data_IF_561110857239
#
_entry.id   IF_561110857239
#
_cell.length_a   1.000
_cell.length_b   1.000
_cell.length_c   1.000
_cell.angle_alpha   90.00
_cell.angle_beta   90.00
_cell.angle_gamma   90.00
#
_symmetry.space_group_name_H-M   'P 1'
#
loop_
_entity.id
_entity.type
_entity.pdbx_description
1 polymer ?
#
# COMPACT_ATOMS: atom_id res chain seq x y z
N UNK A 1 1.96 12.82 -9.51
CA UNK A 1 2.53 11.43 -8.88
C UNK A 1 2.62 10.37 -9.87
N UNK A 2 2.78 11.44 -11.12
CA UNK A 2 2.59 10.22 -12.15
C UNK A 2 3.76 9.88 -12.94
N UNK A 3 5.21 10.57 -12.65
CA UNK A 3 6.55 9.86 -12.63
C UNK A 3 6.78 8.61 -11.78
N UNK A 4 6.13 8.93 -10.38
CA UNK A 4 5.95 8.05 -9.57
C UNK A 4 5.02 6.72 -9.67
N UNK A 5 4.14 7.00 -10.53
CA UNK A 5 3.19 5.63 -11.19
C UNK A 5 3.96 5.36 -11.99
N UNK A 6 4.43 5.40 -13.02
CA UNK A 6 5.33 5.27 -14.04
C UNK A 6 6.61 4.55 -13.66
N UNK A 7 6.86 4.49 -12.69
CA UNK A 7 8.60 3.93 -11.73
C UNK A 7 8.18 2.85 -11.46
N UNK A 8 6.60 2.84 -10.65
CA UNK A 8 6.46 1.86 -10.25
C UNK A 8 5.61 0.62 -10.91
N UNK A 9 5.32 0.92 -11.78
CA UNK A 9 4.66 0.24 -13.30
C UNK A 9 6.03 -1.01 -13.09
N UNK A 10 7.02 -0.53 -14.20
CA UNK A 10 8.41 -1.09 -14.00
C UNK A 10 9.11 -2.40 -12.79
N UNK A 11 8.76 -1.93 -11.17
CA UNK A 11 9.10 -2.33 -10.72
C UNK A 11 8.16 -3.37 -9.82
N UNK A 12 6.95 -3.07 -10.18
CA UNK A 12 5.75 -4.16 -9.87
C UNK A 12 5.31 -5.43 -10.01
N UNK A 13 5.44 -6.25 -9.47
CA UNK A 13 5.17 -7.84 -9.86
C UNK A 13 3.09 -7.64 -10.47
N UNK A 14 3.01 -7.90 -11.75
CA UNK A 14 2.09 -7.62 -12.09
C UNK A 14 1.29 -9.04 -12.29
N UNK A 15 1.93 -10.11 -11.78
CA UNK A 15 1.37 -11.26 -11.83
C UNK A 15 -0.19 -11.95 -10.31
N UNK A 16 0.83 -10.81 -9.24
CA UNK A 16 0.15 -11.03 -8.03
C UNK A 16 -0.64 -9.75 -7.74
N UNK A 17 -0.36 -8.13 -8.08
CA UNK A 17 -0.89 -7.31 -7.96
C UNK A 17 -1.48 -6.80 -9.40
N UNK A 18 -2.83 -5.86 -8.69
CA UNK A 18 -3.45 -5.45 -10.55
C UNK A 18 -3.60 -3.60 -9.61
N UNK A 19 -3.54 -2.78 -10.51
CA UNK A 19 -4.07 -1.50 -10.39
C UNK A 19 -5.46 -1.10 -9.66
N UNK A 20 -5.62 -0.61 -8.39
CA UNK A 20 -6.64 -0.20 -7.62
C UNK A 20 -7.57 0.62 -7.81
N UNK A 21 -8.70 1.06 -8.33
CA UNK A 21 -9.47 2.19 -8.72
C UNK A 21 -9.72 2.88 -6.91
N UNK A 22 -10.44 4.07 -6.82
CA UNK A 22 -10.92 4.38 -5.79
C UNK A 22 -12.16 3.69 -5.22
N UNK A 23 -12.94 2.94 -5.84
CA UNK A 23 -13.93 1.93 -5.69
C UNK A 23 -12.86 0.63 -4.40
N UNK A 24 -12.02 0.51 -5.46
CA UNK A 24 -11.09 -1.01 -4.50
C UNK A 24 -9.74 -0.22 -3.19
N UNK A 25 -9.90 1.46 -3.67
CA UNK A 25 -9.73 2.01 -1.84
C UNK A 25 -10.24 2.14 -1.00
N UNK A 26 -11.95 2.51 -1.04
CA UNK A 26 -12.67 2.53 -0.34
C UNK A 26 -12.77 0.76 0.30
N UNK A 27 -13.20 0.14 -0.60
CA UNK A 27 -13.70 -0.92 -0.05
C UNK A 27 -12.41 -1.79 0.52
N UNK A 28 -11.28 -2.09 0.67
CA UNK A 28 -9.71 -2.35 1.25
C UNK A 28 -9.32 -1.81 2.37
N UNK A 29 -9.39 -0.22 2.54
CA UNK A 29 -8.87 0.59 3.33
C UNK A 29 -10.63 1.73 4.04
N UNK A 30 -11.51 1.28 3.79
CA UNK A 30 -12.51 2.67 4.13
C UNK A 30 -12.48 4.34 3.71
N UNK A 31 -11.29 4.30 2.99
CA UNK A 31 -10.55 5.51 2.04
C UNK A 31 -11.58 6.07 0.98
N UNK A 32 -12.03 6.99 1.33
CA UNK A 32 -12.68 7.84 0.20
C UNK A 32 -11.99 8.37 -0.87
N UNK A 33 -11.99 8.85 -2.20
CA UNK A 33 -11.42 9.59 -3.27
C UNK A 33 -11.23 11.01 -2.15
N UNK A 34 -12.80 11.78 -1.28
CA UNK A 34 -12.44 12.64 -1.29
C UNK A 34 -11.38 13.27 0.33
N UNK A 35 -11.01 12.24 0.46
CA UNK A 35 -10.42 12.52 1.88
C UNK A 35 -8.88 12.30 1.31
N UNK A 36 -8.37 11.95 0.07
CA UNK A 36 -6.65 12.16 -0.30
C UNK A 36 -6.62 13.24 -1.16
N UNK A 37 -5.86 13.94 -1.47
CA UNK A 37 -5.20 14.61 -2.82
C UNK A 37 -5.25 13.48 -4.25
N UNK A 38 -4.11 12.45 -3.62
CA UNK A 38 -4.24 11.45 -4.50
C UNK A 38 -3.90 10.28 -4.14
N UNK A 39 -4.03 9.33 -4.45
CA UNK A 39 -3.27 7.79 -4.37
C UNK A 39 -2.84 7.09 -5.44
N UNK A 40 -2.02 6.25 -5.62
CA UNK A 40 -1.60 4.55 -6.16
C UNK A 40 -1.73 3.52 -5.06
N UNK A 41 -2.30 2.67 -5.75
CA UNK A 41 -2.65 1.59 -5.22
C UNK A 41 -2.65 0.20 -6.15
N UNK A 42 -1.73 -0.64 -5.81
CA UNK A 42 -1.52 -1.73 -6.15
C UNK A 42 -1.51 -3.05 -5.34
N UNK A 43 -3.25 -3.36 -5.45
CA UNK A 43 -3.81 -4.38 -4.93
C UNK A 43 -4.00 -6.03 -5.01
N UNK A 44 -3.96 -7.06 -3.78
CA UNK A 44 -4.10 -8.10 -4.64
C UNK A 44 -4.66 -8.14 -5.78
N UNK A 45 -4.56 -9.39 -6.63
CA UNK A 45 -5.23 -9.93 -7.43
C UNK A 45 -6.52 -10.98 -7.13
N UNK A 46 -5.64 -11.79 -5.97
CA UNK A 46 -6.56 -12.82 -5.70
C UNK A 46 -6.66 -12.53 -3.56
N UNK A 47 -7.58 -12.97 -3.11
CA UNK A 47 -7.59 -13.10 -1.47
C UNK A 47 -7.00 -13.89 -0.48
N UNK A 48 -5.80 -14.73 -2.25
CA UNK A 48 -4.83 -15.22 -1.61
C UNK A 48 -3.53 -15.00 -1.20
N UNK A 49 -3.13 -13.69 -1.86
CA UNK A 49 -2.01 -13.10 -2.15
C UNK A 49 -2.42 -11.60 -1.05
N UNK A 50 -1.19 -11.45 -0.39
CA UNK A 50 -0.64 -10.27 0.52
C UNK A 50 -0.17 -9.27 -0.19
N UNK A 51 0.47 -9.65 -1.75
CA UNK A 51 1.04 -8.67 -1.96
C UNK A 51 0.44 -7.09 -2.20
N UNK A 52 0.64 -6.06 -1.81
CA UNK A 52 0.08 -4.75 -1.70
C UNK A 52 0.97 -3.33 -1.84
N UNK A 53 0.55 -2.81 -2.51
CA UNK A 53 1.70 -1.47 -2.27
C UNK A 53 0.18 -0.24 -2.40
N UNK A 54 0.30 0.80 -1.26
CA UNK A 54 -0.30 1.89 -1.04
C UNK A 54 0.70 3.21 -1.08
N UNK A 55 0.45 3.85 -1.91
CA UNK A 55 0.90 5.23 -1.79
C UNK A 55 -0.65 6.36 -1.63
N UNK A 56 -0.81 7.20 -0.06
CA UNK A 56 -1.62 8.09 -0.22
C UNK A 56 -0.98 9.34 -0.25
N UNK A 57 -1.04 10.46 -0.62
CA UNK A 57 -1.04 11.71 -0.44
C UNK A 57 -2.04 12.33 0.43
N UNK A 58 -2.08 13.45 1.49
CA UNK A 58 -2.97 13.91 2.20
C UNK A 58 -2.74 15.29 2.09
N UNK A 59 -3.86 16.19 2.47
CA UNK A 59 -3.81 17.69 2.80
C UNK A 59 -2.98 18.17 3.61
N UNK A 60 -2.64 16.98 4.30
CA UNK A 60 -2.00 17.98 5.39
C UNK A 60 -1.25 16.48 6.46
N UNK A 61 -0.29 16.53 7.34
CA UNK A 61 -0.19 15.73 8.03
C UNK A 61 -0.59 14.77 8.89
N UNK A 62 -1.99 15.82 9.10
CA UNK A 62 -2.45 15.37 10.68
C UNK A 62 -3.78 14.38 10.12
N UNK A 63 -4.40 14.71 8.32
CA UNK A 63 -4.98 14.02 7.40
C UNK A 63 -4.27 12.56 7.43
N UNK A 64 -2.64 12.42 7.21
CA UNK A 64 -2.00 12.13 6.22
C UNK A 64 -2.34 10.44 8.52
N UNK A 65 -1.95 11.14 9.37
CA UNK A 65 -2.04 10.08 10.55
C UNK A 65 -3.50 9.72 10.51
N UNK A 66 -4.49 10.18 10.44
CA UNK A 66 -5.76 9.78 10.40
C UNK A 66 -6.01 8.48 9.14
N UNK A 67 -5.00 8.60 8.27
CA UNK A 67 -5.43 7.50 7.03
C UNK A 67 -4.35 6.39 7.71
N UNK A 68 -3.19 6.90 8.46
CA UNK A 68 -2.52 6.14 8.82
C UNK A 68 -3.37 4.78 10.10
N UNK A 69 -4.42 5.36 10.35
CA UNK A 69 -4.97 4.68 11.40
C UNK A 69 -5.84 3.00 10.47
N UNK A 70 -6.89 3.86 9.76
CA UNK A 70 -7.29 3.46 8.33
C UNK A 70 -6.09 1.72 7.76
N UNK A 71 -5.26 2.71 7.09
CA UNK A 71 -4.43 1.39 6.23
C UNK A 71 -3.90 0.19 8.09
N UNK A 72 -3.19 0.57 9.22
CA UNK A 72 -3.34 -0.31 10.06
C UNK A 72 -4.58 -1.36 10.47
N UNK A 73 -5.04 -1.05 10.35
CA UNK A 73 -6.25 -1.62 10.22
C UNK A 73 -6.58 -2.93 9.03
N UNK A 74 -6.06 -2.39 7.88
CA UNK A 74 -6.01 -3.05 7.11
C UNK A 74 -5.09 -4.47 7.05
N UNK A 75 -3.43 -4.07 7.81
CA UNK A 75 -2.94 -4.83 7.89
C UNK A 75 -3.07 -5.86 8.57
N UNK A 76 -3.52 -5.53 9.51
CA UNK A 76 -3.99 -6.27 11.07
C UNK A 76 -5.31 -7.29 10.62
N UNK A 77 -6.11 -6.91 9.66
CA UNK A 77 -7.11 -7.67 9.30
C UNK A 77 -6.16 -8.97 8.33
N UNK A 78 -5.48 -8.10 7.51
CA UNK A 78 -4.62 -9.25 6.37
C UNK A 78 -3.95 -9.93 7.29
N UNK A 79 -3.24 -9.46 8.21
CA UNK A 79 -2.15 -10.97 9.54
C UNK A 79 -3.19 -11.60 10.09
N UNK A 80 -4.50 -11.42 10.74
CA UNK A 80 -5.26 -12.07 11.11
C UNK A 80 -5.95 -13.25 10.51
N UNK A 81 -6.37 -12.99 9.10
CA UNK A 81 -6.94 -13.92 8.26
C UNK A 81 -5.12 -15.12 7.75
N UNK A 82 -4.51 -14.59 7.63
CA UNK A 82 -3.08 -15.72 6.87
C UNK A 82 -2.90 -15.84 8.11
N UNK A 83 -2.55 -15.60 9.62
CA UNK A 83 -1.64 -16.29 10.51
C UNK A 83 -2.43 -17.68 10.48
N UNK A 84 -3.57 -18.03 10.56
CA UNK A 84 -4.66 -19.17 10.42
C UNK A 84 -4.13 -20.19 9.57
N UNK A 85 -3.74 -19.71 8.07
CA UNK A 85 -3.41 -20.82 7.17
C UNK A 85 -2.38 -21.03 6.22
N UNK A 86 -1.67 -19.43 6.46
CA UNK A 86 -0.53 -19.36 5.20
C UNK A 86 0.30 -18.40 5.85
N UNK A 87 1.30 -19.72 6.98
CA UNK A 87 2.43 -18.60 7.12
C UNK A 87 3.53 -17.21 6.10
N UNK A 88 3.77 -18.25 5.17
CA UNK A 88 4.38 -17.52 3.79
C UNK A 88 3.83 -15.78 3.53
N UNK A 89 2.37 -15.85 3.57
CA UNK A 89 2.04 -14.53 3.36
C UNK A 89 2.22 -13.77 4.49
N UNK A 90 1.42 -14.30 5.74
CA UNK A 90 1.56 -13.72 7.01
C UNK A 90 3.53 -13.13 7.16
N UNK A 91 4.34 -13.92 7.07
CA UNK A 91 5.38 -13.08 7.02
C UNK A 91 5.75 -12.28 5.91
N UNK A 92 5.76 -12.42 4.98
CA UNK A 92 5.43 -11.25 3.82
C UNK A 92 4.54 -9.50 4.66
N UNK A 93 3.12 -9.93 5.01
CA UNK A 93 2.57 -8.73 5.76
C UNK A 93 3.47 -8.29 6.86
N UNK A 94 4.27 -9.52 7.77
CA UNK A 94 4.82 -9.00 9.14
C UNK A 94 6.31 -8.12 8.99
N UNK A 95 6.54 -8.61 7.79
CA UNK A 95 7.78 -7.61 6.67
C UNK A 95 7.99 -6.45 6.08
N UNK A 96 6.55 -5.72 6.16
CA UNK A 96 6.04 -4.81 5.93
C UNK A 96 6.63 -3.59 5.86
N UNK A 97 7.04 -2.90 4.81
CA UNK A 97 7.46 -0.81 4.96
C UNK A 97 5.85 -0.22 5.49
N UNK A 98 5.38 0.63 6.33
CA UNK A 98 5.08 1.49 6.81
C UNK A 98 5.53 2.92 7.08
N UNK A 99 5.53 3.71 6.27
CA UNK A 99 6.51 4.73 6.42
C UNK A 99 5.83 6.01 5.98
N UNK A 100 6.38 7.19 7.08
CA UNK A 100 5.06 8.50 6.47
C UNK A 100 6.02 9.77 6.26
N UNK A 101 6.00 10.42 5.04
CA UNK A 101 6.89 10.96 4.25
C UNK A 101 6.14 12.65 4.11
N UNK A 102 6.39 13.33 5.16
CA UNK A 102 5.31 15.00 5.25
C UNK A 102 4.08 14.34 5.22
N UNK A 103 3.36 14.80 4.24
CA UNK A 103 1.79 14.56 3.63
C UNK A 103 1.87 13.50 2.95
N UNK A 104 2.66 12.55 2.96
CA UNK A 104 2.53 10.92 2.63
C UNK A 104 2.54 10.08 3.46
N UNK A 105 1.89 8.49 2.76
CA UNK A 105 1.47 7.43 3.55
C UNK A 105 1.62 6.44 2.89
N UNK A 106 2.92 5.69 2.76
CA UNK A 106 3.36 4.53 2.33
C UNK A 106 3.43 3.11 2.81
N UNK A 107 2.47 2.15 2.23
CA UNK A 107 2.42 0.95 2.92
C UNK A 107 3.04 -0.04 1.06
N UNK A 108 4.39 -0.96 2.02
CA UNK A 108 4.37 -2.20 0.92
C UNK A 108 4.89 -3.32 1.10
N UNK A 109 3.93 -4.24 1.08
CA UNK A 109 3.81 -5.60 1.86
C UNK A 109 4.26 -6.00 -0.04
N UNK A 110 5.25 -6.73 0.28
CA UNK A 110 6.27 -7.36 -1.14
C UNK A 110 7.05 -8.23 -0.82
N UNK A 111 7.85 -9.33 -1.94
CA UNK A 111 8.72 -9.80 -1.51
C UNK A 111 10.24 -8.74 -2.52
N UNK A 112 9.56 -7.47 -2.85
CA UNK A 112 10.46 -7.02 -3.59
C UNK A 112 10.52 -5.20 -2.39
N UNK A 113 9.85 -5.79 -1.49
CA UNK A 113 9.84 -4.24 -0.73
C UNK A 113 10.91 -3.24 -0.87
N UNK A 114 12.06 -3.56 -0.78
CA UNK A 114 13.74 -3.23 -1.35
C UNK A 114 13.64 -2.33 -2.35
N UNK A 115 13.56 -2.61 -3.49
CA UNK A 115 13.29 -2.30 -4.75
C UNK A 115 12.41 -1.44 -4.91
N UNK A 116 10.86 -1.63 -4.51
CA UNK A 116 9.73 -0.60 -4.70
C UNK A 116 9.99 0.51 -3.45
N UNK A 117 10.63 0.30 -2.52
CA UNK A 117 11.03 1.37 -1.56
C UNK A 117 11.87 2.28 -2.13
N UNK A 118 12.86 1.74 -2.31
CA UNK A 118 13.83 2.67 -3.40
C UNK A 118 13.52 3.35 -4.41
N UNK A 119 12.22 3.02 -4.98
CA UNK A 119 12.35 3.88 -6.35
C UNK A 119 11.14 4.77 -5.33
N UNK A 120 10.00 4.38 -4.81
CA UNK A 120 9.50 5.45 -3.97
C UNK A 120 10.11 6.66 -4.03
N UNK A 121 11.89 6.07 -2.84
CA UNK A 121 12.37 7.36 -2.02
C UNK A 121 13.29 8.33 -2.75
N UNK A 122 13.27 7.72 -4.28
CA UNK A 122 13.79 8.78 -5.40
C UNK A 122 13.08 9.51 -5.56
N UNK A 123 11.45 9.45 -5.47
CA UNK A 123 10.29 10.42 -5.67
C UNK A 123 10.90 11.76 -4.88
N UNK A 124 11.24 11.55 -3.76
CA UNK A 124 11.14 12.03 -2.10
C UNK A 124 12.90 13.24 -2.10
N UNK A 125 13.32 12.93 -3.27
CA UNK A 125 14.92 13.27 -2.73
C UNK A 125 14.74 15.06 -3.67
#
# INVERSE_FOLDING_TARGET
MDSLRKNLSQVIDDEQMDIGDSSKLRKLYYISKNEVEDFILYAPKSNMDANEVLVLKGKSEEVIQQLKVKVEGRIKKQSDSFNSYRPEEYDIISNRVLDIKGKYLILIISKDSATIEATINKEFK
#
